data_IF_616211153083
#
_entry.id   IF_616211153083
#
_cell.length_a   1.000
_cell.length_b   1.000
_cell.length_c   1.000
_cell.angle_alpha   90.00
_cell.angle_beta   90.00
_cell.angle_gamma   90.00
#
_symmetry.space_group_name_H-M   'P 1'
#
loop_
_entity.id
_entity.type
_entity.pdbx_description
1 polymer ?
#
# COMPACT_ATOMS: atom_id res chain seq x y z
N UNK A 1 19.41 4.57 7.32
CA UNK A 1 18.29 4.83 6.14
C UNK A 1 17.36 3.47 6.13
N UNK A 2 16.10 2.99 6.18
CA UNK A 2 16.15 2.02 6.85
C UNK A 2 14.75 1.78 6.94
N UNK A 3 14.29 0.53 5.75
CA UNK A 3 12.93 -0.06 5.69
C UNK A 3 12.71 -0.81 6.91
N UNK A 4 11.56 -0.97 7.19
CA UNK A 4 10.91 -1.41 8.38
C UNK A 4 9.80 -3.14 8.01
N UNK A 5 9.80 -3.22 6.60
CA UNK A 5 9.29 -4.01 6.08
C UNK A 5 10.00 -4.39 4.45
N UNK A 6 10.03 -5.82 4.21
CA UNK A 6 10.59 -6.35 2.85
C UNK A 6 9.31 -7.27 2.28
N UNK A 7 9.58 -7.77 0.94
CA UNK A 7 8.63 -8.61 0.17
C UNK A 7 9.60 -9.81 0.68
N UNK A 8 8.31 -10.73 0.57
CA UNK A 8 8.93 -12.35 0.25
C UNK A 8 8.87 -12.80 -1.08
N UNK A 9 9.00 -14.08 -1.49
CA UNK A 9 9.07 -14.76 -2.91
C UNK A 9 7.50 -14.50 -3.18
N UNK A 10 6.50 -14.59 -2.53
CA UNK A 10 5.62 -14.81 -2.58
C UNK A 10 4.58 -14.04 -2.21
N UNK A 11 5.18 -12.35 -2.93
CA UNK A 11 4.56 -11.01 -2.70
C UNK A 11 4.32 -10.68 -1.19
N UNK A 12 4.21 -11.07 -0.15
CA UNK A 12 3.58 -11.02 0.98
C UNK A 12 4.88 -9.89 1.74
N UNK A 13 4.16 -8.50 2.30
CA UNK A 13 5.17 -7.66 3.29
C UNK A 13 5.30 -8.46 4.76
N UNK A 14 7.01 -8.58 4.90
CA UNK A 14 7.40 -9.57 5.92
C UNK A 14 7.55 -7.94 6.75
N UNK A 15 8.12 -8.04 8.10
CA UNK A 15 8.08 -7.10 9.60
C UNK A 15 9.44 -6.96 9.67
N UNK A 16 10.68 -6.73 9.66
CA UNK A 16 11.79 -6.55 10.00
C UNK A 16 11.62 -7.69 11.44
N UNK A 17 10.36 -7.10 12.28
CA UNK A 17 10.20 -7.57 13.57
C UNK A 17 10.37 -9.70 13.70
N UNK A 18 9.74 -9.87 12.37
CA UNK A 18 9.42 -11.29 12.43
C UNK A 18 11.02 -11.94 12.25
N UNK A 19 12.09 -11.58 11.42
CA UNK A 19 13.28 -12.07 10.59
C UNK A 19 14.01 -12.32 11.83
N UNK A 20 15.07 -12.92 11.87
CA UNK A 20 16.29 -13.26 12.52
C UNK A 20 17.30 -12.15 11.43
N UNK A 21 18.45 -11.32 12.56
CA UNK A 21 19.07 -10.53 11.87
C UNK A 21 19.99 -11.38 10.89
N UNK A 22 20.92 -10.42 9.97
CA UNK A 22 21.13 -10.81 8.92
C UNK A 22 20.97 -10.64 7.22
N UNK A 23 21.53 -11.31 6.56
CA UNK A 23 20.51 -11.94 5.20
C UNK A 23 19.70 -12.18 5.46
N UNK A 24 18.99 -12.16 4.90
CA UNK A 24 17.48 -12.40 4.30
C UNK A 24 16.44 -12.85 3.22
N UNK A 25 15.29 -13.55 2.87
CA UNK A 25 15.28 -13.90 1.52
C UNK A 25 14.12 -12.91 1.34
N UNK A 26 14.36 -11.68 1.51
CA UNK A 26 13.06 -10.44 1.68
C UNK A 26 14.11 -9.51 0.56
N UNK A 27 13.13 -9.20 -0.79
CA UNK A 27 13.54 -7.94 -1.27
C UNK A 27 12.95 -6.51 -0.93
N UNK A 28 13.97 -5.58 -1.47
CA UNK A 28 12.57 -4.20 -1.27
C UNK A 28 11.70 -4.03 -2.35
N UNK A 29 10.55 -3.49 -1.63
CA UNK A 29 9.50 -3.25 -2.16
C UNK A 29 9.34 -2.24 -3.96
N UNK A 30 9.90 -1.77 -3.37
CA UNK A 30 10.41 -0.47 -4.33
C UNK A 30 10.95 -1.12 -5.60
N UNK A 31 12.65 -1.56 -5.18
CA UNK A 31 13.36 -1.96 -6.23
C UNK A 31 13.81 -3.29 -6.52
N UNK A 32 13.41 -4.44 -5.94
CA UNK A 32 13.30 -5.70 -5.68
C UNK A 32 14.70 -6.30 -5.57
N UNK A 33 15.83 -5.31 -4.80
CA UNK A 33 17.05 -6.05 -4.36
C UNK A 33 16.79 -6.22 -2.86
N UNK A 34 17.57 -7.16 -2.91
CA UNK A 34 17.90 -7.94 -1.60
C UNK A 34 18.46 -7.59 -0.56
N UNK A 35 17.27 -7.72 0.81
CA UNK A 35 17.66 -6.83 2.35
C UNK A 35 18.65 -7.51 2.88
N UNK A 36 18.96 -6.55 3.83
CA UNK A 36 19.40 -7.36 5.14
C UNK A 36 18.98 -7.03 6.03
N UNK A 37 18.81 -7.70 7.12
CA UNK A 37 17.70 -7.12 8.43
C UNK A 37 18.99 -6.99 9.57
N UNK A 38 19.23 -5.71 9.64
CA UNK A 38 19.99 -4.83 10.87
C UNK A 38 19.43 -4.82 12.28
N UNK A 39 19.81 -5.68 13.23
CA UNK A 39 19.17 -5.89 14.19
C UNK A 39 20.28 -5.40 15.49
N UNK A 40 20.04 -4.34 16.56
CA UNK A 40 20.65 -3.96 17.09
C UNK A 40 20.18 -2.92 18.77
N UNK A 41 20.78 -2.66 19.62
CA UNK A 41 20.38 -2.25 21.05
C UNK A 41 20.17 -0.63 20.59
N UNK A 42 21.10 -0.16 20.28
CA UNK A 42 20.72 1.35 19.60
C UNK A 42 20.41 1.90 18.47
N UNK A 43 20.00 1.43 17.61
CA UNK A 43 19.21 1.58 16.39
C UNK A 43 17.92 1.40 15.96
N UNK A 44 17.35 1.43 15.68
CA UNK A 44 15.77 0.94 15.65
C UNK A 44 16.02 -0.17 14.31
N UNK A 45 15.12 -1.60 14.90
CA UNK A 45 15.38 -2.59 13.80
C UNK A 45 14.80 -2.29 12.56
N UNK A 46 16.12 -2.61 11.50
CA UNK A 46 15.26 -2.25 9.84
C UNK A 46 16.04 -3.15 8.93
N UNK A 47 15.63 -2.66 7.87
CA UNK A 47 16.01 -3.86 6.53
C UNK A 47 17.24 -2.14 6.01
N UNK A 48 18.60 -2.79 5.49
CA UNK A 48 19.22 -2.34 4.51
C UNK A 48 19.17 -3.50 3.35
N UNK A 49 19.45 -2.16 2.37
CA UNK A 49 20.15 -2.83 1.06
C UNK A 49 21.12 -3.50 0.97
N UNK A 50 21.11 -4.97 0.25
CA UNK A 50 22.62 -5.77 0.19
C UNK A 50 22.79 -5.19 -0.54
N UNK A 51 23.41 -4.28 -1.21
CA UNK A 51 24.12 -3.21 -2.03
C UNK A 51 23.99 -1.85 -2.33
N UNK A 52 23.51 -0.98 -3.29
CA UNK A 52 23.01 0.49 -3.03
C UNK A 52 21.51 0.81 -2.85
N UNK A 53 21.21 1.46 -2.20
CA UNK A 53 20.21 2.25 -1.76
C UNK A 53 19.34 2.63 -2.85
N UNK A 54 17.99 2.40 -3.34
CA UNK A 54 17.41 2.66 -4.18
C UNK A 54 16.86 4.47 -4.34
N UNK A 55 16.58 4.77 -4.97
CA UNK A 55 15.82 6.31 -5.14
C UNK A 55 14.66 6.68 -4.49
N UNK A 56 13.71 5.64 -4.39
CA UNK A 56 12.60 5.72 -3.99
C UNK A 56 12.56 5.61 -2.55
N UNK A 57 13.33 4.56 -2.40
CA UNK A 57 13.37 4.42 -0.80
C UNK A 57 14.06 5.46 -0.05
N UNK A 58 14.62 5.99 -0.82
CA UNK A 58 15.49 7.75 -0.17
C UNK A 58 14.55 8.97 -0.08
N UNK A 59 13.41 8.78 -1.17
CA UNK A 59 12.37 9.65 -1.25
C UNK A 59 11.69 9.59 -0.06
N UNK A 60 10.98 8.80 -0.16
CA UNK A 60 10.06 8.26 0.72
C UNK A 60 10.37 8.40 2.09
N UNK A 61 11.48 8.36 2.53
CA UNK A 61 12.01 8.88 4.05
C UNK A 61 12.09 10.18 4.16
N UNK A 62 12.61 11.08 3.04
CA UNK A 62 13.04 12.07 3.33
C UNK A 62 12.03 13.09 3.47
N UNK A 63 10.51 12.37 2.47
CA UNK A 63 9.14 13.35 2.80
C UNK A 63 8.36 12.77 4.02
N UNK A 64 8.56 11.50 4.49
CA UNK A 64 7.23 11.52 5.33
C UNK A 64 7.94 10.66 6.54
N UNK A 65 9.36 10.40 6.56
CA UNK A 65 9.88 9.66 7.76
C UNK A 65 9.32 8.21 8.18
N UNK A 66 8.28 8.23 7.03
CA UNK A 66 7.46 6.79 7.01
C UNK A 66 8.22 5.68 6.52
N UNK A 67 8.89 4.43 6.74
CA UNK A 67 9.44 3.78 6.20
C UNK A 67 8.98 2.99 5.38
N UNK A 68 7.78 2.82 4.59
CA UNK A 68 6.79 2.44 3.78
C UNK A 68 5.36 2.97 3.55
N UNK A 69 5.86 4.75 3.37
CA UNK A 69 4.56 5.54 2.50
C UNK A 69 4.67 5.16 1.55
N UNK A 70 4.18 4.19 1.07
CA UNK A 70 3.75 4.33 -0.85
C UNK A 70 3.42 5.81 -1.36
N UNK A 71 3.64 6.55 -2.01
CA UNK A 71 3.59 7.44 -2.92
C UNK A 71 2.57 6.52 -3.97
N UNK A 72 2.75 5.72 -4.24
CA UNK A 72 1.64 5.21 -5.76
C UNK A 72 0.84 3.96 -4.95
N UNK A 73 0.21 4.72 -3.60
CA UNK A 73 -1.15 3.80 -3.45
C UNK A 73 -1.96 3.25 -3.96
N UNK A 74 -2.08 2.78 -5.37
CA UNK A 74 -2.24 2.30 -6.90
C UNK A 74 -3.78 2.70 -7.05
N UNK A 75 -3.65 4.34 -6.51
CA UNK A 75 -4.94 4.67 -6.71
C UNK A 75 -4.79 6.06 -6.88
N UNK A 76 -5.16 6.80 -8.18
CA UNK A 76 -5.09 7.67 -9.02
C UNK A 76 -5.87 8.56 -7.77
N UNK A 77 -5.70 9.71 -8.16
CA UNK A 77 -6.24 10.97 -7.29
C UNK A 77 -8.00 11.16 -7.51
N UNK A 78 -8.43 10.58 -8.51
CA UNK A 78 -9.57 10.19 -8.61
C UNK A 78 -10.19 9.46 -8.41
N UNK A 79 -9.73 8.28 -7.83
CA UNK A 79 -10.23 7.22 -6.80
C UNK A 79 -10.22 7.47 -5.76
N UNK A 80 -9.50 8.27 -5.17
CA UNK A 80 -9.11 8.72 -3.89
C UNK A 80 -10.32 9.66 -3.42
N UNK A 81 -10.39 10.58 -4.59
CA UNK A 81 -11.90 11.60 -4.19
C UNK A 81 -12.78 11.14 -4.27
N UNK A 82 -13.05 9.84 -4.82
CA UNK A 82 -13.93 8.85 -5.15
C UNK A 82 -14.73 8.13 -3.99
N UNK A 83 -13.67 7.87 -3.31
CA UNK A 83 -13.71 7.16 -2.09
C UNK A 83 -13.94 7.90 -1.08
N UNK A 84 -13.29 9.52 -0.83
CA UNK A 84 -13.78 10.17 0.40
C UNK A 84 -15.45 10.61 0.32
N UNK A 85 -15.87 10.37 -1.19
CA UNK A 85 -17.46 11.26 -1.36
C UNK A 85 -17.80 9.89 -0.75
N UNK A 86 -17.65 8.46 -1.25
CA UNK A 86 -18.45 7.59 -0.78
C UNK A 86 -18.26 7.26 0.70
N UNK A 87 -17.38 7.65 1.33
CA UNK A 87 -17.06 7.36 2.96
C UNK A 87 -18.18 8.80 3.56
N UNK A 88 -18.02 9.77 2.73
CA UNK A 88 -19.16 10.51 3.74
C UNK A 88 -20.43 10.67 3.46
N UNK A 89 -21.03 10.18 2.37
CA UNK A 89 -22.57 9.72 2.17
C UNK A 89 -22.87 8.80 3.12
N UNK A 90 -24.47 9.05 3.26
CA UNK A 90 -25.48 8.22 4.07
C UNK A 90 -26.01 7.26 3.63
N UNK A 91 -26.19 7.58 2.36
CA UNK A 91 -27.09 6.58 1.17
C UNK A 91 -26.27 6.98 -0.13
N UNK A 92 -25.98 5.76 -0.83
CA UNK A 92 -25.93 5.93 -2.18
C UNK A 92 -26.72 5.53 -3.12
N UNK A 93 -26.85 6.25 -4.68
CA UNK A 93 -27.27 5.77 -5.92
C UNK A 93 -25.82 6.02 -6.94
N UNK A 94 -25.82 4.81 -7.45
CA UNK A 94 -25.07 4.94 -8.89
C UNK A 94 -25.01 5.86 -10.00
N UNK A 95 -26.55 6.24 -9.79
CA UNK A 95 -26.70 7.33 -10.68
C UNK A 95 -26.35 8.91 -10.17
N UNK A 96 -25.61 8.91 -9.02
CA UNK A 96 -25.54 10.23 -8.97
C UNK A 96 -24.15 10.15 -9.47
N UNK A 97 -23.22 9.52 -10.02
CA UNK A 97 -22.08 9.27 -10.17
C UNK A 97 -22.42 10.23 -11.46
N UNK A 98 -21.27 10.87 -12.01
CA UNK A 98 -21.14 11.60 -13.45
C UNK A 98 -20.35 9.84 -14.24
N UNK A 99 -20.41 10.10 -15.78
CA UNK A 99 -19.82 8.82 -16.09
C UNK A 99 -18.70 8.64 -16.28
N UNK A 100 -17.71 9.80 -16.10
CA UNK A 100 -16.20 9.16 -15.19
C UNK A 100 -16.04 8.48 -14.32
N UNK A 101 -16.97 9.29 -13.13
CA UNK A 101 -17.17 8.15 -11.65
C UNK A 101 -17.50 7.22 -12.27
N UNK A 102 -18.47 6.74 -12.36
CA UNK A 102 -19.09 5.31 -12.91
C UNK A 102 -17.70 4.66 -13.51
N UNK A 103 -17.13 4.86 -14.32
CA UNK A 103 -16.36 3.63 -14.49
C UNK A 103 -15.61 3.46 -13.55
N UNK A 104 -14.36 4.39 -12.87
CA UNK A 104 -14.31 4.46 -11.72
C UNK A 104 -14.20 3.46 -10.47
N UNK A 105 -15.83 4.16 -10.52
CA UNK A 105 -16.79 3.00 -9.24
C UNK A 105 -16.95 1.51 -9.86
N UNK A 106 -16.70 1.47 -10.64
CA UNK A 106 -17.38 -0.14 -11.27
C UNK A 106 -15.89 -0.53 -11.06
N UNK A 107 -14.57 0.07 -11.49
CA UNK A 107 -13.13 -0.84 -11.61
C UNK A 107 -12.62 -0.64 -9.89
N UNK A 108 -13.09 0.22 -8.74
CA UNK A 108 -13.20 0.06 -7.58
C UNK A 108 -13.68 -1.26 -6.91
N UNK A 109 -15.34 -1.46 -7.36
CA UNK A 109 -15.93 -2.70 -6.74
C UNK A 109 -15.17 -4.20 -7.63
N UNK A 110 -14.82 -3.77 -8.80
CA UNK A 110 -14.04 -5.02 -9.98
C UNK A 110 -12.39 -5.55 -9.20
N UNK A 111 -11.84 -4.60 -8.33
CA UNK A 111 -10.70 -4.74 -8.04
C UNK A 111 -11.04 -5.14 -6.42
N UNK A 112 -12.29 -5.23 -6.09
CA UNK A 112 -12.52 -5.64 -4.61
C UNK A 112 -12.33 -4.71 -3.44
N UNK A 113 -11.70 -3.22 -3.84
CA UNK A 113 -11.81 -2.01 -2.88
C UNK A 113 -12.97 -1.96 -2.44
N UNK A 114 -14.21 -1.83 -3.24
CA UNK A 114 -15.50 -1.38 -2.93
C UNK A 114 -16.52 -2.69 -2.65
N UNK A 115 -17.27 -3.05 -2.10
CA UNK A 115 -18.38 -4.02 -1.76
C UNK A 115 -19.45 -3.06 -1.98
N UNK A 116 -20.24 -3.24 -3.26
CA UNK A 116 -21.57 -2.98 -3.72
C UNK A 116 -22.33 -3.66 -4.45
N UNK A 117 -23.59 -4.23 -3.66
CA UNK A 117 -24.69 -4.73 -4.55
C UNK A 117 -25.91 -4.10 -4.92
N UNK A 118 -26.28 -4.07 -5.89
CA UNK A 118 -27.48 -3.61 -6.68
C UNK A 118 -28.50 -3.60 -5.78
N UNK A 119 -29.17 -2.31 -5.15
CA UNK A 119 -30.02 -2.52 -3.73
C UNK A 119 -29.56 -2.05 -2.47
N UNK A 120 -28.59 -2.44 -2.56
CA UNK A 120 -27.16 -1.71 -1.56
C UNK A 120 -27.66 -0.43 -0.74
N UNK A 121 -28.09 0.00 0.53
CA UNK A 121 -28.21 1.47 0.51
C UNK A 121 -26.61 2.82 0.69
N UNK A 122 -25.75 1.85 0.42
CA UNK A 122 -24.51 2.48 0.01
C UNK A 122 -23.50 1.01 0.36
N UNK A 123 -22.12 1.69 -0.40
CA UNK A 123 -21.08 0.95 -0.60
C UNK A 123 -20.29 0.77 0.51
N UNK A 124 -19.48 -0.29 0.93
CA UNK A 124 -18.48 -0.49 1.79
C UNK A 124 -16.92 -0.71 1.26
N UNK A 125 -16.39 0.21 1.84
CA UNK A 125 -15.04 0.07 1.81
C UNK A 125 -14.52 -1.37 2.27
N UNK A 126 -13.68 -2.10 1.61
CA UNK A 126 -13.35 -3.56 1.87
C UNK A 126 -11.90 -3.52 2.37
N UNK A 127 -11.98 -5.01 3.20
CA UNK A 127 -10.24 -5.24 3.73
C UNK A 127 -9.02 -5.59 2.78
N UNK A 128 -9.84 -6.24 1.32
CA UNK A 128 -9.76 -7.03 0.51
C UNK A 128 -8.00 -6.54 -0.16
N UNK A 129 -6.94 -7.19 0.02
CA UNK A 129 -5.72 -6.70 -0.93
C UNK A 129 -6.17 -6.59 -2.73
N UNK A 130 -5.83 -5.90 -3.51
CA UNK A 130 -5.94 -5.77 -4.77
C UNK A 130 -4.83 -7.14 -4.90
N UNK A 131 -5.07 -8.20 -6.00
CA UNK A 131 -4.27 -9.22 -6.52
C UNK A 131 -3.54 -8.98 -7.55
#
# INVERSE_FOLDING_TARGET
MFLSHGVNEQGDLVSILEVSAGRVPLSCPFCGQGLIAKKGAQKEHHFAHDGQTCADAKAILQMTALPLFDMDMGLSKTEITLLEKLSRWRSFSRTWLSSKQRAVFDELVVSGLVDFQEGDDKPRLSNVRRQ
#
